data_IF_233599345737
#
_entry.id   IF_233599345737
#
_cell.length_a   1.000
_cell.length_b   1.000
_cell.length_c   1.000
_cell.angle_alpha   90.00
_cell.angle_beta   90.00
_cell.angle_gamma   90.00
#
_symmetry.space_group_name_H-M   'P 1'
#
loop_
_entity.id
_entity.type
_entity.pdbx_description
1 polymer ?
#
# COMPACT_ATOMS: atom_id res chain seq x y z
N UNK A 1 -10.90 12.15 12.85
CA UNK A 1 -11.80 11.70 11.15
C UNK A 1 -10.88 10.38 10.84
N UNK A 2 -11.28 9.13 10.62
CA UNK A 2 -10.47 8.10 10.49
C UNK A 2 -10.40 8.20 8.58
N UNK A 3 -9.12 8.62 8.00
CA UNK A 3 -9.19 8.64 6.96
C UNK A 3 -9.00 7.65 5.49
N UNK A 4 -9.09 6.54 5.96
CA UNK A 4 -8.65 4.83 5.27
C UNK A 4 -10.20 5.10 4.35
N UNK A 5 -10.82 5.87 4.09
CA UNK A 5 -12.34 6.05 3.47
C UNK A 5 -12.02 7.24 2.21
N UNK A 6 -11.72 6.17 0.96
CA UNK A 6 -11.93 6.60 -0.51
C UNK A 6 -13.36 7.44 -0.63
N UNK A 7 -13.38 8.74 -1.15
CA UNK A 7 -14.76 8.72 -1.55
C UNK A 7 -14.51 9.52 -2.91
N UNK A 8 -15.49 8.64 -3.59
CA UNK A 8 -15.80 8.86 -5.12
C UNK A 8 -16.87 9.79 -5.11
N UNK A 9 -16.68 10.96 -6.30
CA UNK A 9 -17.55 11.68 -6.23
C UNK A 9 -17.97 11.75 -7.68
N UNK A 10 -19.46 11.22 -7.60
CA UNK A 10 -19.78 10.80 -9.34
C UNK A 10 -21.41 11.64 -8.26
N UNK A 11 -21.89 12.54 -9.37
CA UNK A 11 -23.14 13.42 -9.64
C UNK A 11 -23.72 12.70 -8.16
N UNK A 12 -23.79 13.81 -6.79
CA UNK A 12 -24.16 14.35 -5.82
C UNK A 12 -24.58 13.34 -4.79
N UNK A 13 -24.31 11.83 -5.29
CA UNK A 13 -24.36 10.89 -4.42
C UNK A 13 -22.80 10.59 -3.54
N UNK A 14 -22.88 10.95 -2.09
CA UNK A 14 -21.54 9.85 -1.35
C UNK A 14 -21.63 8.78 -1.31
N UNK A 15 -21.04 8.07 -2.34
CA UNK A 15 -20.56 6.80 -1.92
C UNK A 15 -19.67 6.31 -1.20
N UNK A 16 -19.93 6.18 0.72
CA UNK A 16 -18.60 5.50 1.30
C UNK A 16 -18.40 4.65 0.94
N UNK A 17 -16.97 4.14 0.30
CA UNK A 17 -16.28 3.01 0.14
C UNK A 17 -16.14 2.69 1.59
N UNK A 18 -16.05 1.87 2.16
CA UNK A 18 -15.95 1.55 3.59
C UNK A 18 -14.49 1.07 3.70
N UNK A 19 -13.64 1.38 4.85
CA UNK A 19 -12.70 1.14 5.03
C UNK A 19 -11.45 0.24 4.47
N UNK A 20 -10.79 0.50 3.56
CA UNK A 20 -10.13 -0.11 3.18
C UNK A 20 -9.41 -1.26 3.58
N UNK A 21 -9.01 -2.51 3.53
CA UNK A 21 -8.48 -3.60 4.19
C UNK A 21 -7.86 -3.24 4.80
N UNK A 22 -6.53 -2.48 3.98
CA UNK A 22 -5.12 -2.33 3.70
C UNK A 22 -4.74 -0.69 4.55
N UNK A 23 -5.98 -0.04 5.04
CA UNK A 23 -6.45 1.40 5.30
C UNK A 23 -5.32 1.93 6.84
N UNK A 24 -5.35 0.38 7.23
CA UNK A 24 -4.97 0.61 8.64
C UNK A 24 -3.07 0.38 8.74
N UNK A 25 -2.49 -0.32 7.31
CA UNK A 25 -1.10 0.08 7.74
C UNK A 25 -0.58 1.07 7.06
N UNK A 26 -1.73 1.94 6.52
CA UNK A 26 -1.07 3.29 5.48
C UNK A 26 -0.95 3.99 6.68
N UNK A 27 -2.23 4.18 7.61
CA UNK A 27 -2.40 4.96 8.86
C UNK A 27 -1.29 5.13 9.74
N UNK A 28 -1.11 3.68 9.91
CA UNK A 28 -0.47 3.05 11.05
C UNK A 28 1.34 3.37 10.47
N UNK A 29 1.50 2.28 9.48
CA UNK A 29 2.68 2.12 8.80
C UNK A 29 3.09 0.50 9.56
N UNK A 30 3.99 0.28 8.49
CA UNK A 30 4.52 -1.23 8.78
C UNK A 30 5.89 -1.24 9.14
N UNK A 31 6.52 -2.26 10.29
CA UNK A 31 7.92 -2.01 10.30
C UNK A 31 8.17 -3.07 9.00
N UNK A 32 9.61 -3.31 9.06
CA UNK A 32 10.73 -3.54 8.05
C UNK A 32 10.18 -5.12 8.43
N UNK A 33 10.13 -5.89 7.79
CA UNK A 33 9.56 -7.13 7.16
C UNK A 33 9.73 -7.98 6.40
N UNK A 34 10.14 -9.12 6.55
CA UNK A 34 10.06 -10.12 4.79
C UNK A 34 9.16 -10.44 4.56
N UNK A 35 9.10 -10.24 3.22
CA UNK A 35 7.82 -10.70 2.59
C UNK A 35 8.25 -12.20 1.82
N UNK A 36 7.58 -13.39 1.72
CA UNK A 36 7.09 -14.20 1.49
C UNK A 36 6.19 -14.94 0.37
N UNK A 37 6.38 -15.38 -0.72
CA UNK A 37 5.73 -15.99 -1.92
C UNK A 37 4.42 -16.82 -1.11
N UNK A 38 3.13 -16.57 -1.11
CA UNK A 38 2.01 -17.43 -0.55
C UNK A 38 1.83 -18.36 -1.02
N UNK A 39 1.86 -18.42 -2.68
CA UNK A 39 0.89 -19.92 -3.55
C UNK A 39 2.56 -19.77 -4.81
N UNK A 40 2.98 -18.94 -4.60
CA UNK A 40 3.95 -19.00 -5.77
C UNK A 40 5.55 -19.79 -5.55
N UNK A 41 6.04 -20.16 -6.52
CA UNK A 41 7.79 -20.24 -6.37
C UNK A 41 8.36 -19.08 -5.80
N UNK A 42 8.71 -18.06 -6.29
CA UNK A 42 8.92 -17.23 -5.84
C UNK A 42 8.07 -15.48 -6.12
N UNK A 43 8.57 -14.43 -5.67
CA UNK A 43 8.42 -13.35 -6.00
C UNK A 43 8.83 -12.67 -7.46
N UNK A 44 8.01 -12.25 -8.21
CA UNK A 44 8.68 -11.68 -8.93
C UNK A 44 8.37 -9.77 -9.31
N UNK A 45 8.97 -9.05 -9.73
CA UNK A 45 9.04 -7.89 -9.71
C UNK A 45 10.54 -6.95 -10.45
N UNK A 46 9.89 -5.94 -11.45
CA UNK A 46 10.88 -5.11 -11.84
C UNK A 46 11.50 -3.64 -10.88
N UNK A 47 13.36 -3.98 -11.13
CA UNK A 47 13.52 -2.52 -10.59
C UNK A 47 13.42 -1.47 -11.30
N UNK A 48 13.55 -0.03 -10.67
CA UNK A 48 13.62 0.90 -10.61
C UNK A 48 14.62 1.04 -12.26
N UNK A 49 15.79 0.39 -12.40
CA UNK A 49 16.49 0.15 -13.39
C UNK A 49 16.26 -0.58 -14.59
N UNK A 50 14.86 -1.45 -14.53
CA UNK A 50 14.42 -1.85 -15.54
C UNK A 50 15.08 -3.57 -15.33
N UNK A 51 15.63 -3.82 -14.63
CA UNK A 51 16.00 -5.20 -14.76
C UNK A 51 14.62 -6.17 -13.87
N UNK A 52 14.27 -7.34 -14.30
CA UNK A 52 13.22 -8.46 -13.64
C UNK A 52 14.00 -9.39 -12.99
N UNK A 53 13.35 -9.24 -11.71
CA UNK A 53 14.04 -9.79 -10.38
C UNK A 53 13.03 -10.79 -9.91
N UNK A 54 13.76 -12.28 -9.55
CA UNK A 54 13.20 -13.37 -9.36
C UNK A 54 13.40 -13.32 -7.48
N UNK A 55 12.74 -13.95 -6.66
CA UNK A 55 13.03 -13.87 -5.30
C UNK A 55 12.42 -14.99 -4.15
N UNK A 56 12.93 -15.58 -3.63
CA UNK A 56 12.24 -16.58 -2.65
C UNK A 56 11.80 -15.45 -1.65
N UNK A 57 12.29 -14.36 -1.51
CA UNK A 57 12.00 -13.57 -0.33
C UNK A 57 12.50 -11.94 -0.46
N UNK A 58 11.91 -11.02 0.32
CA UNK A 58 12.34 -9.92 -0.24
C UNK A 58 12.27 -9.46 1.09
N UNK A 59 13.53 -8.47 1.84
CA UNK A 59 13.24 -7.68 3.21
C UNK A 59 13.44 -6.22 2.51
N UNK A 60 11.58 -6.05 3.20
CA UNK A 60 10.62 -4.72 3.12
C UNK A 60 11.24 -3.92 3.89
N UNK A 61 11.22 -2.63 3.76
CA UNK A 61 11.58 -1.60 4.60
C UNK A 61 10.78 -1.49 5.71
N UNK A 62 9.25 -1.75 5.43
CA UNK A 62 8.05 -1.12 6.24
C UNK A 62 7.55 0.13 4.91
N UNK A 63 6.50 0.55 5.72
CA UNK A 63 6.15 2.14 5.41
C UNK A 63 5.79 2.52 6.58
N UNK A 64 6.58 3.74 6.29
CA UNK A 64 6.20 4.49 7.06
C UNK A 64 4.93 5.41 7.12
N UNK A 65 3.98 5.87 8.42
CA UNK A 65 2.71 5.95 8.39
C UNK A 65 2.52 7.43 7.26
N UNK A 66 1.31 7.49 6.81
CA UNK A 66 1.02 8.54 5.71
C UNK A 66 1.07 9.34 6.63
N UNK A 67 1.68 10.56 6.89
CA UNK A 67 1.41 12.00 7.15
C UNK A 67 1.11 12.90 6.41
N UNK A 68 -0.28 12.98 6.33
CA UNK A 68 -0.58 13.83 4.86
C UNK A 68 -0.50 15.45 5.56
N UNK A 69 0.96 15.77 5.14
CA UNK A 69 0.81 17.46 5.12
C UNK A 69 1.12 17.61 3.38
N UNK A 70 0.23 18.53 4.00
CA UNK A 70 -0.38 19.15 2.81
C UNK A 70 -0.54 19.07 1.14
N UNK A 71 -1.73 18.54 0.79
CA UNK A 71 -2.05 19.81 -0.11
C UNK A 71 -1.47 19.36 -1.42
N UNK A 72 -2.29 19.47 -2.78
CA UNK A 72 -2.22 19.03 -3.78
C UNK A 72 -0.85 20.09 -4.13
N UNK A 73 -0.33 20.03 -5.28
CA UNK A 73 0.70 21.12 -5.70
C UNK A 73 0.19 20.37 -7.23
#
# INVERSE_FOLDING_TARGET
LRRSIRVIRKLGFIRQIGMLKYGWYLEKGVKPHMVFPKKAKALHFWTVTGEEVFTKRVKHPGIIPMRWKYGCS
#
